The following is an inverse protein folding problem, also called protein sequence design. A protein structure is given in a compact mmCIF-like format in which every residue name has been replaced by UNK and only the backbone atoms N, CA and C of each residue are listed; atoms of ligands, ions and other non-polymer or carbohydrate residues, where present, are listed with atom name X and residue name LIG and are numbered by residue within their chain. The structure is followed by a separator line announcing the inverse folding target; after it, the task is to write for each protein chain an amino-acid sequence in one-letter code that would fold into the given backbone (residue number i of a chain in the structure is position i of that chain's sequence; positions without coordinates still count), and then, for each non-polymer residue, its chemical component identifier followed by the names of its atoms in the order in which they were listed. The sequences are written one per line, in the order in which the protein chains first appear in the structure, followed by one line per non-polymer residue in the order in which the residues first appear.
data_IF_792421711680
#
_entry.id   IF_792421711680
#
_cell.length_a   1.000
_cell.length_b   1.000
_cell.length_c   1.000
_cell.angle_alpha   90.00
_cell.angle_beta   90.00
_cell.angle_gamma   90.00
#
_symmetry.space_group_name_H-M   'P 1'
#
loop_
_entity.id
_entity.type
_entity.pdbx_description
1 polymer ?
#
# COMPACT_ATOMS: atom_id res chain seq x y z
N UNK A 1 52.32 -13.70 -4.96
CA UNK A 1 52.14 -13.72 -3.73
C UNK A 1 52.64 -12.46 -2.95
N UNK A 2 51.43 -11.51 -2.56
CA UNK A 2 51.80 -11.02 -1.67
C UNK A 2 49.92 -10.85 -0.29
N UNK A 3 50.82 -11.20 0.87
CA UNK A 3 50.03 -11.48 1.88
C UNK A 3 49.63 -10.40 2.60
N UNK A 4 48.82 -10.38 3.56
CA UNK A 4 48.89 -9.07 5.04
C UNK A 4 47.50 -8.40 4.42
N UNK A 5 46.37 -7.99 5.86
CA UNK A 5 46.13 -8.92 7.00
C UNK A 5 44.73 -8.35 6.82
N UNK A 6 43.27 -8.77 7.75
CA UNK A 6 41.75 -7.90 7.44
C UNK A 6 42.16 -7.32 9.18
N UNK A 7 41.34 -6.32 9.05
CA UNK A 7 41.28 -5.67 10.07
C UNK A 7 39.93 -6.19 10.62
N UNK A 8 39.69 -6.54 11.96
CA UNK A 8 38.59 -6.81 13.01
C UNK A 8 38.52 -5.85 13.85
N UNK A 9 37.02 -5.82 14.37
CA UNK A 9 36.80 -4.93 15.68
C UNK A 9 35.71 -3.94 15.30
N UNK A 10 34.76 -4.08 15.60
CA UNK A 10 34.02 -3.41 16.83
C UNK A 10 32.23 -4.29 17.44
N UNK A 11 31.93 -4.91 18.09
CA UNK A 11 31.51 -5.48 19.15
C UNK A 11 30.41 -4.37 19.61
N UNK A 12 29.30 -4.34 19.04
CA UNK A 12 28.19 -3.46 20.22
C UNK A 12 27.02 -4.40 20.92
N UNK A 13 27.00 -4.24 22.10
CA UNK A 13 25.76 -3.94 23.08
C UNK A 13 24.47 -4.96 22.84
N UNK A 14 24.95 -6.41 23.65
CA UNK A 14 23.64 -6.77 24.50
C UNK A 14 23.09 -6.06 25.44
N UNK A 15 21.46 -5.67 25.23
CA UNK A 15 20.67 -5.06 26.24
C UNK A 15 19.47 -6.38 26.13
N UNK A 16 19.19 -7.27 27.57
CA UNK A 16 18.40 -8.21 27.47
C UNK A 16 17.21 -7.35 28.48
N UNK A 17 16.01 -7.07 27.55
CA UNK A 17 14.86 -7.00 28.76
C UNK A 17 14.23 -8.45 29.28
N UNK A 18 14.01 -7.72 30.51
CA UNK A 18 13.57 -8.18 31.65
C UNK A 18 11.58 -8.54 31.40
N UNK A 19 11.55 -10.00 31.68
CA UNK A 19 10.07 -10.19 32.06
C UNK A 19 9.64 -10.34 33.17
N UNK A 20 8.30 -9.48 33.43
CA UNK A 20 7.39 -9.15 34.48
C UNK A 20 6.74 -9.84 34.57
N UNK A 21 6.40 -10.92 35.38
CA UNK A 21 5.53 -12.06 36.17
C UNK A 21 5.11 -11.77 37.02
N UNK A 22 4.11 -11.30 37.29
CA UNK A 22 3.32 -11.00 38.44
C UNK A 22 2.21 -11.71 38.58
N UNK A 23 2.13 -12.68 39.78
CA UNK A 23 1.13 -13.76 40.05
C UNK A 23 -0.30 -12.79 40.56
N UNK A 24 -0.85 -13.85 40.50
CA UNK A 24 -2.25 -14.28 41.42
C UNK A 24 -2.06 -14.08 42.81
N UNK A 25 -2.92 -13.18 43.40
CA UNK A 25 -3.85 -13.36 45.10
C UNK A 25 -5.05 -13.06 45.05
N UNK A 26 -5.41 -14.60 45.03
CA UNK A 26 -7.15 -14.71 45.45
C UNK A 26 -7.20 -13.55 46.91
N UNK A 27 -8.71 -13.33 46.82
CA UNK A 27 -9.56 -13.17 47.75
C UNK A 27 -11.03 -13.40 47.89
N UNK A 28 -11.02 -13.85 48.65
CA UNK A 28 -12.43 -14.99 48.89
C UNK A 28 -14.05 -14.03 48.57
N UNK A 29 -14.63 -15.08 48.17
CA UNK A 29 -16.55 -14.52 48.19
C UNK A 29 -16.86 -13.92 49.11
N UNK A 30 -18.06 -13.25 48.86
CA UNK A 30 -18.97 -13.13 49.40
C UNK A 30 -20.38 -13.54 48.24
N UNK A 31 -21.63 -14.03 48.77
CA UNK A 31 -22.66 -14.03 48.35
C UNK A 31 -23.68 -13.16 48.30
N UNK A 32 -24.84 -13.26 47.45
CA UNK A 32 -26.13 -12.59 47.97
C UNK A 32 -26.44 -11.65 47.67
N UNK A 33 -27.79 -10.83 47.36
CA UNK A 33 -28.65 -11.62 46.55
C UNK A 33 -28.99 -10.88 45.22
N UNK A 34 -30.19 -11.49 44.12
CA UNK A 34 -30.93 -11.50 43.34
C UNK A 34 -31.81 -10.14 43.36
N UNK A 35 -31.69 -9.31 42.45
CA UNK A 35 -32.48 -8.05 41.49
C UNK A 35 -32.58 -8.33 40.06
N UNK A 36 -33.78 -8.85 39.40
CA UNK A 36 -33.40 -8.85 38.09
C UNK A 36 -33.81 -7.37 37.53
N UNK A 37 -33.13 -7.26 36.68
CA UNK A 37 -33.69 -6.03 35.54
C UNK A 37 -33.21 -6.80 33.66
N UNK A 38 -34.09 -7.43 33.64
CA UNK A 38 -34.15 -7.51 31.63
C UNK A 38 -34.28 -6.36 31.14
N UNK A 39 -32.82 -6.16 30.72
CA UNK A 39 -32.74 -4.52 29.80
C UNK A 39 -31.93 -5.38 28.38
N UNK A 40 -33.55 -5.82 27.49
CA UNK A 40 -33.12 -5.96 26.40
C UNK A 40 -32.72 -3.97 25.62
N UNK A 41 -31.81 -4.24 25.65
CA UNK A 41 -31.03 -3.02 25.37
C UNK A 41 -30.82 -3.63 23.72
N UNK A 42 -31.80 -3.30 22.77
CA UNK A 42 -31.44 -3.31 21.37
C UNK A 42 -30.45 -2.44 21.04
N UNK A 43 -29.74 -2.82 20.41
CA UNK A 43 -28.21 -1.98 19.70
C UNK A 43 -28.72 -1.19 18.71
N UNK A 44 -28.75 -0.15 19.26
CA UNK A 44 -28.84 0.86 18.49
C UNK A 44 -28.10 0.70 16.86
N UNK A 45 -29.06 1.18 15.50
CA UNK A 45 -28.76 1.00 14.08
C UNK A 45 -27.90 1.85 13.53
N UNK A 46 -26.74 1.83 13.93
CA UNK A 46 -25.39 2.16 13.67
C UNK A 46 -25.00 1.10 12.10
N UNK A 47 -25.21 1.81 10.89
CA UNK A 47 -24.96 1.35 9.93
C UNK A 47 -24.18 0.22 9.15
N UNK A 48 -25.01 -0.54 8.42
CA UNK A 48 -24.63 -1.61 7.57
C UNK A 48 -23.64 -2.65 7.71
N UNK A 49 -23.01 -2.60 8.77
CA UNK A 49 -22.28 -3.99 9.29
C UNK A 49 -22.73 -5.12 9.14
N UNK A 50 -22.41 -6.37 8.00
CA UNK A 50 -23.10 -7.86 8.70
C UNK A 50 -22.43 -8.00 9.89
N UNK A 51 -22.93 -8.93 10.87
CA UNK A 51 -22.32 -9.56 11.95
C UNK A 51 -21.60 -10.04 11.85
N UNK A 52 -20.41 -10.23 12.89
CA UNK A 52 -19.28 -11.12 12.78
C UNK A 52 -19.62 -12.52 12.76
N UNK A 53 -18.99 -12.90 12.08
CA UNK A 53 -19.10 -14.90 11.58
C UNK A 53 -19.38 -15.46 13.22
N UNK A 54 -20.46 -15.57 14.36
CA UNK A 54 -20.20 -16.44 15.00
C UNK A 54 -20.00 -18.21 15.03
N UNK A 55 -18.64 -18.50 15.02
CA UNK A 55 -18.37 -20.01 14.75
C UNK A 55 -18.05 -20.15 16.11
N UNK A 56 -19.35 -21.46 16.30
CA UNK A 56 -19.15 -22.25 17.86
C UNK A 56 -18.76 -21.14 18.90
N UNK A 57 -20.11 -20.10 18.81
CA UNK A 57 -19.99 -18.90 20.16
C UNK A 57 -19.00 -17.88 20.21
N UNK A 58 -17.59 -18.05 19.53
CA UNK A 58 -16.78 -17.33 19.23
C UNK A 58 -17.03 -16.15 18.38
N UNK A 59 -16.86 -14.75 18.36
CA UNK A 59 -17.16 -13.90 17.69
C UNK A 59 -15.34 -14.04 16.66
N UNK A 60 -15.54 -14.70 15.39
CA UNK A 60 -14.35 -14.76 14.46
C UNK A 60 -14.16 -13.57 14.03
N UNK A 61 -13.14 -12.75 13.89
CA UNK A 61 -13.28 -11.31 12.78
C UNK A 61 -11.97 -12.42 11.76
N UNK A 62 -12.66 -11.88 10.54
CA UNK A 62 -11.76 -11.90 9.30
C UNK A 62 -10.72 -11.59 8.83
N UNK A 63 -10.48 -10.62 9.90
CA UNK A 63 -8.84 -10.29 9.87
C UNK A 63 -7.81 -11.09 10.69
N UNK A 64 -8.55 -12.09 11.32
CA UNK A 64 -8.04 -13.22 12.18
C UNK A 64 -7.30 -14.82 12.09
N UNK A 65 -8.36 -15.00 10.92
CA UNK A 65 -8.26 -15.82 9.79
C UNK A 65 -7.14 -15.66 8.21
N UNK A 66 -7.43 -14.54 8.35
CA UNK A 66 -6.44 -13.93 7.35
C UNK A 66 -4.74 -13.67 7.96
N UNK A 67 -4.85 -13.51 9.34
CA UNK A 67 -3.27 -13.44 9.60
C UNK A 67 -2.57 -14.62 9.70
N UNK A 68 -3.61 -16.06 10.04
CA UNK A 68 -2.86 -17.65 10.14
C UNK A 68 -2.71 -18.36 8.85
N UNK A 69 -3.11 -17.68 7.72
CA UNK A 69 -2.90 -18.20 6.39
C UNK A 69 -1.85 -17.72 6.47
N UNK A 70 -1.04 -19.03 5.25
CA UNK A 70 0.18 -18.64 4.59
C UNK A 70 0.18 -17.91 3.56
N UNK A 71 1.00 -17.01 3.32
CA UNK A 71 1.59 -16.37 1.94
C UNK A 71 1.19 -17.07 0.58
N UNK A 72 1.44 -19.01 0.46
CA UNK A 72 0.63 -19.40 -0.60
C UNK A 72 -0.57 -19.06 -0.66
N UNK A 73 -1.23 -19.50 0.70
CA UNK A 73 -2.54 -19.73 0.77
C UNK A 73 -3.42 -18.29 0.56
N UNK A 74 -2.85 -17.29 0.69
CA UNK A 74 -3.56 -15.92 0.89
C UNK A 74 -3.19 -16.02 -1.15
N UNK A 75 -2.02 -16.32 -1.31
CA UNK A 75 -2.01 -15.94 -3.16
C UNK A 75 -3.11 -17.01 -3.57
N UNK A 76 -2.92 -18.45 -3.50
CA UNK A 76 -3.54 -19.17 -3.95
C UNK A 76 -5.46 -18.44 -3.73
N UNK A 77 -6.15 -17.91 -2.92
CA UNK A 77 -7.16 -17.46 -2.54
C UNK A 77 -7.62 -16.14 -3.19
N UNK A 78 -6.30 -15.30 -3.44
CA UNK A 78 -6.15 -13.95 -4.26
C UNK A 78 -6.72 -14.43 -5.82
N UNK A 79 -6.04 -15.45 -6.65
CA UNK A 79 -6.09 -16.25 -7.51
C UNK A 79 -7.71 -16.64 -8.30
N UNK A 80 -8.16 -17.71 -7.20
CA UNK A 80 -8.98 -17.83 -7.18
C UNK A 80 -10.31 -16.76 -7.45
N UNK A 81 -10.57 -15.87 -6.28
CA UNK A 81 -10.95 -14.63 -6.33
C UNK A 81 -11.27 -14.01 -7.46
N UNK A 82 -10.30 -13.64 -7.88
CA UNK A 82 -9.44 -12.59 -9.15
C UNK A 82 -9.71 -13.31 -10.54
N UNK A 83 -9.51 -14.82 -10.53
CA UNK A 83 -10.29 -15.70 -11.86
C UNK A 83 -12.04 -15.59 -11.93
N UNK A 84 -12.51 -15.74 -10.72
CA UNK A 84 -13.74 -15.74 -10.99
C UNK A 84 -14.17 -14.14 -11.73
N UNK A 85 -13.70 -13.36 -11.16
CA UNK A 85 -14.11 -11.74 -11.16
C UNK A 85 -14.00 -11.76 -12.52
N UNK A 86 -12.96 -12.29 -13.02
CA UNK A 86 -12.14 -11.57 -14.25
C UNK A 86 -12.73 -12.55 -15.41
N UNK A 87 -14.01 -13.73 -14.99
CA UNK A 87 -14.08 -14.58 -15.69
C UNK A 87 -13.62 -15.48 -16.51
N UNK A 88 -12.13 -15.60 -16.21
CA UNK A 88 -10.70 -16.38 -16.40
C UNK A 88 -10.56 -17.59 -15.54
N UNK A 89 -9.87 -18.67 -16.39
CA UNK A 89 -9.29 -19.94 -15.38
C UNK A 89 -8.37 -19.75 -14.56
N UNK A 90 -8.31 -20.57 -13.34
CA UNK A 90 -7.16 -19.98 -12.02
C UNK A 90 -5.92 -20.71 -13.08
N UNK A 91 -5.52 -21.74 -13.90
CA UNK A 91 -4.54 -22.15 -14.41
C UNK A 91 -3.87 -21.00 -15.56
N UNK A 92 -4.81 -19.94 -15.98
CA UNK A 92 -4.00 -19.13 -16.67
C UNK A 92 -3.37 -17.97 -16.26
N UNK A 93 -4.40 -17.72 -14.62
CA UNK A 93 -3.45 -16.41 -13.97
C UNK A 93 -2.80 -17.15 -13.53
N UNK A 94 -2.27 -18.68 -12.75
CA UNK A 94 -0.94 -18.50 -12.55
C UNK A 94 0.22 -18.65 -13.06
N UNK A 95 -0.16 -19.07 -14.72
CA UNK A 95 0.85 -19.19 -15.42
C UNK A 95 1.27 -17.83 -16.24
N UNK A 96 0.51 -16.94 -16.36
CA UNK A 96 0.78 -15.48 -16.30
C UNK A 96 1.31 -15.18 -14.75
N UNK A 97 0.88 -15.25 -13.82
CA UNK A 97 1.88 -15.04 -12.45
C UNK A 97 3.65 -15.03 -12.38
N UNK A 98 3.61 -16.77 -13.16
CA UNK A 98 4.88 -17.32 -13.67
C UNK A 98 5.83 -16.50 -14.77
N UNK A 99 5.13 -15.91 -15.52
CA UNK A 99 5.85 -15.25 -16.70
C UNK A 99 5.83 -14.13 -16.09
N UNK A 100 4.78 -13.00 -15.22
CA UNK A 100 5.30 -11.81 -14.54
C UNK A 100 6.78 -11.76 -13.71
N UNK A 101 7.37 -12.83 -13.12
CA UNK A 101 7.96 -13.33 -12.46
C UNK A 101 9.22 -13.07 -13.19
N UNK A 102 9.28 -14.28 -14.60
CA UNK A 102 10.37 -14.02 -15.64
C UNK A 102 10.74 -12.79 -15.88
N UNK A 103 9.62 -12.04 -16.27
CA UNK A 103 9.63 -10.84 -16.72
C UNK A 103 10.26 -9.45 -15.70
N UNK A 104 9.62 -9.48 -14.63
CA UNK A 104 10.20 -8.69 -13.37
C UNK A 104 11.29 -9.26 -11.92
N UNK A 105 12.11 -9.95 -12.50
CA UNK A 105 12.67 -10.40 -11.43
C UNK A 105 12.96 -10.01 -9.60
N UNK A 106 12.78 -8.64 -9.81
CA UNK A 106 13.00 -7.84 -8.74
C UNK A 106 11.56 -7.78 -7.87
N UNK A 107 10.60 -8.19 -8.76
CA UNK A 107 9.20 -8.39 -7.95
C UNK A 107 9.45 -9.28 -7.02
N UNK A 108 10.23 -10.86 -7.37
CA UNK A 108 10.08 -12.19 -6.47
C UNK A 108 10.87 -12.10 -5.12
N UNK A 109 11.80 -11.12 -5.21
CA UNK A 109 12.10 -10.93 -3.57
C UNK A 109 10.93 -10.07 -2.73
N UNK A 110 10.36 -9.14 -3.52
CA UNK A 110 9.42 -8.50 -2.81
C UNK A 110 7.83 -9.14 -2.48
N UNK A 111 8.19 -9.74 -3.52
CA UNK A 111 6.91 -10.91 -3.07
C UNK A 111 6.96 -12.08 -1.75
N UNK A 112 8.23 -12.55 -1.67
CA UNK A 112 9.00 -12.99 -0.55
C UNK A 112 8.87 -12.68 1.01
N UNK A 113 9.49 -11.16 0.42
CA UNK A 113 8.90 -10.09 1.63
C UNK A 113 7.79 -9.87 2.30
N UNK A 114 6.96 -10.36 1.37
CA UNK A 114 5.42 -9.69 1.88
C UNK A 114 4.94 -8.40 1.29
N UNK A 115 5.84 -7.67 1.10
CA UNK A 115 5.79 -5.93 0.48
C UNK A 115 4.71 -5.59 -0.34
N UNK A 116 4.53 -6.96 -0.87
CA UNK A 116 3.22 -6.78 -2.05
C UNK A 116 1.73 -7.53 -2.00
N UNK A 117 0.75 -7.05 -1.72
CA UNK A 117 -0.74 -7.23 -1.40
C UNK A 117 -0.76 -8.38 -3.05
N UNK A 118 -0.86 -10.24 -2.44
CA UNK A 118 -1.03 -10.89 -3.09
C UNK A 118 -2.16 -10.77 -4.54
N UNK A 119 -3.65 -9.95 -3.94
CA UNK A 119 -4.83 -9.89 -4.79
C UNK A 119 -4.55 -8.37 -6.11
N UNK A 120 -3.31 -7.85 -5.94
CA UNK A 120 -2.51 -6.66 -6.88
C UNK A 120 -2.08 -7.92 -7.69
N UNK A 121 -1.46 -8.62 -7.46
CA UNK A 121 -0.30 -9.33 -8.39
C UNK A 121 -1.60 -10.11 -9.48
N UNK A 122 -2.62 -11.06 -8.46
CA UNK A 122 -3.51 -11.71 -9.35
C UNK A 122 -4.11 -10.80 -10.82
N UNK A 123 -4.66 -9.56 -10.37
CA UNK A 123 -5.19 -8.98 -11.03
C UNK A 123 -4.13 -8.17 -11.97
N UNK A 124 -3.42 -8.08 -12.13
CA UNK A 124 -1.79 -7.55 -12.82
C UNK A 124 -2.10 -9.26 -13.88
N UNK A 125 -2.00 -10.47 -13.57
CA UNK A 125 -1.72 -11.58 -14.03
C UNK A 125 -2.94 -11.69 -14.85
N UNK A 126 -3.98 -11.81 -14.31
CA UNK A 126 -5.45 -11.89 -15.43
C UNK A 126 -5.59 -11.17 -16.52
N UNK A 127 -4.84 -9.57 -16.20
CA UNK A 127 -4.92 -8.76 -17.22
C UNK A 127 -3.71 -9.54 -18.84
N UNK A 128 -2.62 -10.41 -18.36
CA UNK A 128 -2.63 -10.98 -19.45
C UNK A 128 -0.81 -10.32 -19.40
N UNK A 129 0.02 -11.35 -19.80
CA UNK A 129 1.28 -11.91 -19.57
C UNK A 129 1.73 -10.54 -21.32
N UNK A 130 0.95 -11.07 -22.51
CA UNK A 130 1.51 -9.82 -23.37
C UNK A 130 1.11 -8.51 -23.07
N UNK A 131 0.15 -8.11 -22.39
CA UNK A 131 -0.14 -6.42 -22.03
C UNK A 131 1.03 -6.22 -21.27
N UNK A 132 1.70 -6.85 -19.99
CA UNK A 132 2.50 -6.12 -19.31
C UNK A 132 4.41 -6.18 -19.94
N UNK A 133 4.24 -6.74 -21.04
CA UNK A 133 5.57 -7.30 -21.56
C UNK A 133 5.45 -6.18 -22.69
N UNK A 134 4.16 -5.24 -23.40
CA UNK A 134 4.21 -4.69 -24.47
C UNK A 134 4.32 -2.87 -23.58
N UNK A 135 3.57 -3.52 -22.08
CA UNK A 135 3.92 -2.22 -21.36
C UNK A 135 5.56 -1.72 -20.70
N UNK A 136 5.81 -2.83 -20.70
CA UNK A 136 7.41 -2.84 -19.81
C UNK A 136 8.36 -2.44 -21.63
N UNK A 137 8.04 -2.94 -22.28
CA UNK A 137 8.53 -2.61 -23.83
C UNK A 137 8.78 -0.45 -23.97
N UNK A 138 7.58 -0.35 -23.64
CA UNK A 138 7.16 1.14 -23.99
C UNK A 138 7.51 1.68 -22.81
N UNK A 139 7.63 1.66 -21.99
CA UNK A 139 8.21 2.28 -20.68
C UNK A 139 9.64 2.47 -20.73
N UNK A 140 10.22 1.43 -21.83
CA UNK A 140 11.87 1.47 -21.72
C UNK A 140 11.85 2.53 -23.11
N UNK A 141 10.91 2.30 -23.68
CA UNK A 141 10.85 3.45 -24.76
C UNK A 141 10.85 4.89 -24.17
N UNK A 142 10.21 5.24 -23.06
CA UNK A 142 10.43 6.32 -22.29
C UNK A 142 11.26 6.82 -21.63
N UNK A 143 11.66 5.86 -20.32
CA UNK A 143 13.30 5.82 -19.89
C UNK A 143 14.09 4.69 -20.20
N UNK A 144 15.37 4.95 -21.16
CA UNK A 144 16.24 4.75 -22.52
C UNK A 144 17.30 4.27 -20.97
N UNK A 145 17.87 5.28 -20.08
CA UNK A 145 18.39 5.18 -19.33
C UNK A 145 17.97 4.42 -17.85
N UNK A 146 16.69 4.06 -17.90
CA UNK A 146 16.06 3.78 -16.44
C UNK A 146 16.02 2.72 -16.41
N UNK A 147 16.24 1.47 -14.80
CA UNK A 147 15.46 0.54 -14.74
C UNK A 147 14.17 0.23 -14.61
N UNK A 148 13.90 -0.19 -15.70
CA UNK A 148 12.17 -0.62 -15.84
C UNK A 148 11.78 -1.54 -14.90
N UNK A 149 12.66 -2.52 -14.95
CA UNK A 149 12.39 -3.85 -14.31
C UNK A 149 12.06 -3.58 -12.40
N UNK A 150 13.42 -2.59 -12.13
CA UNK A 150 13.10 -1.68 -10.77
C UNK A 150 12.03 -0.60 -10.57
N UNK A 151 11.47 -0.13 -11.33
CA UNK A 151 10.43 0.66 -11.64
C UNK A 151 9.34 0.20 -11.31
N UNK A 152 8.98 -0.98 -12.20
CA UNK A 152 7.96 -1.83 -12.32
C UNK A 152 7.53 -2.69 -10.90
N UNK A 153 8.51 -3.24 -10.45
CA UNK A 153 8.79 -4.09 -8.94
C UNK A 153 7.99 -2.82 -8.25
N UNK A 154 8.52 -1.61 -7.59
CA UNK A 154 8.30 -0.68 -6.90
C UNK A 154 7.23 0.06 -7.15
N UNK A 155 6.18 0.15 -8.46
CA UNK A 155 5.14 0.56 -8.39
C UNK A 155 4.71 -0.11 -9.45
N UNK A 156 3.90 -1.07 -9.42
CA UNK A 156 3.11 -1.97 -10.10
C UNK A 156 1.61 -1.30 -10.35
N UNK A 157 1.20 -0.26 -10.44
CA UNK A 157 0.44 0.55 -10.98
C UNK A 157 0.86 0.85 -12.14
N UNK A 158 1.99 1.02 -12.67
CA UNK A 158 2.41 0.99 -14.34
C UNK A 158 2.12 0.18 -15.06
N UNK A 159 2.47 -1.44 -14.31
CA UNK A 159 1.52 -2.61 -15.22
C UNK A 159 0.24 -2.53 -15.21
N UNK A 160 -0.66 -2.41 -14.85
CA UNK A 160 -2.03 -2.08 -15.09
C UNK A 160 -2.66 -0.93 -15.78
N UNK A 161 -3.43 -2.01 -16.88
CA UNK A 161 -3.87 -1.05 -17.86
C UNK A 161 -5.20 0.21 -17.26
N UNK A 162 -5.21 1.26 -17.70
CA UNK A 162 -6.11 2.32 -17.34
C UNK A 162 -7.61 2.00 -18.06
N UNK A 163 -8.29 1.63 -17.18
CA UNK A 163 -9.60 1.69 -17.67
C UNK A 163 -9.87 2.45 -18.82
N UNK A 164 -10.25 1.68 -20.19
CA UNK A 164 -10.22 2.97 -21.09
C UNK A 164 -12.07 3.19 -21.07
N UNK A 165 -12.47 3.93 -20.82
CA UNK A 165 -13.73 4.60 -20.85
C UNK A 165 -13.68 5.29 -21.97
N UNK A 166 -13.96 4.09 -22.85
CA UNK A 166 -14.30 4.76 -24.47
C UNK A 166 -14.71 3.59 -25.28
N UNK A 167 -16.25 3.08 -25.17
CA UNK A 167 -16.60 2.65 -26.63
C UNK A 167 -17.15 1.28 -27.05
N UNK A 168 -17.76 0.47 -26.63
CA UNK A 168 -18.81 0.11 -27.40
C UNK A 168 -19.92 -0.38 -26.47
N UNK A 169 -21.27 0.52 -26.40
CA UNK A 169 -22.39 -0.22 -27.39
C UNK A 169 -22.75 -1.90 -27.33
N UNK A 170 -24.23 -2.02 -26.47
CA UNK A 170 -24.36 -3.01 -27.04
C UNK A 170 -24.04 -4.82 -26.99
N UNK A 171 -24.34 -5.22 -25.22
CA UNK A 171 -25.28 -6.15 -25.51
C UNK A 171 -26.33 -6.17 -24.67
N UNK A 172 -27.71 -6.24 -24.81
CA UNK A 172 -28.66 -6.63 -23.92
C UNK A 172 -28.71 -8.08 -23.79
N UNK A 173 -28.23 -8.82 -22.92
CA UNK A 173 -28.70 -9.98 -22.36
C UNK A 173 -28.80 -9.74 -20.94
N UNK A 174 -29.99 -9.61 -20.10
CA UNK A 174 -30.15 -9.95 -18.96
C UNK A 174 -30.01 -11.18 -18.47
N UNK A 175 -28.73 -10.98 -17.22
CA UNK A 175 -28.02 -12.07 -16.44
C UNK A 175 -28.32 -11.21 -14.91
N UNK A 176 -29.62 -11.81 -14.39
CA UNK A 176 -29.86 -12.45 -12.99
C UNK A 176 -28.81 -11.82 -12.22
N UNK A 177 -29.15 -10.19 -11.51
CA UNK A 177 -27.91 -9.61 -10.50
C UNK A 177 -27.78 -10.92 -9.61
N UNK A 178 -26.48 -11.68 -9.89
CA UNK A 178 -25.56 -12.28 -8.78
C UNK A 178 -25.42 -11.40 -7.66
N UNK A 179 -25.71 -11.55 -6.55
CA UNK A 179 -24.88 -10.98 -5.30
C UNK A 179 -23.51 -10.38 -5.36
N UNK A 180 -23.09 -9.15 -5.64
CA UNK A 180 -22.36 -8.24 -6.05
C UNK A 180 -21.74 -8.65 -4.53
N UNK A 181 -21.08 -9.67 -4.11
CA UNK A 181 -20.14 -9.49 -3.06
C UNK A 181 -19.77 -8.38 -3.16
N UNK A 182 -20.36 -7.98 -1.86
CA UNK A 182 -19.54 -6.34 -1.43
C UNK A 182 -18.20 -5.96 -0.60
N UNK A 183 -17.11 -6.09 -1.74
CA UNK A 183 -16.04 -6.53 -1.16
C UNK A 183 -15.16 -5.13 -1.09
N UNK A 184 -15.72 -4.27 -1.60
CA UNK A 184 -15.90 -2.25 -1.52
C UNK A 184 -15.13 -2.11 -0.12
N UNK A 185 -14.71 -2.86 0.66
CA UNK A 185 -14.12 -2.17 1.79
C UNK A 185 -13.01 -2.86 2.07
N UNK A 186 -12.60 -3.65 1.24
CA UNK A 186 -10.82 -4.32 1.28
C UNK A 186 -10.56 -2.95 -0.17
N UNK A 187 -11.40 -2.86 -1.39
CA UNK A 187 -11.02 -1.90 -2.46
C UNK A 187 -10.76 -0.59 -2.55
N UNK A 188 -10.96 -0.22 -1.30
CA UNK A 188 -11.09 1.30 -1.04
C UNK A 188 -10.05 2.19 -1.08
N UNK A 189 -8.75 1.25 -0.78
CA UNK A 189 -7.37 1.58 -1.03
C UNK A 189 -7.12 0.79 -2.29
N UNK A 190 -7.64 0.34 -3.02
CA UNK A 190 -6.85 -0.81 -4.14
C UNK A 190 -7.82 -0.14 -5.64
N UNK A 191 -8.04 0.92 -5.93
CA UNK A 191 -8.03 1.82 -7.13
C UNK A 191 -6.51 1.48 -7.65
N UNK A 192 -6.12 1.03 -7.75
CA UNK A 192 -4.77 0.96 -8.78
C UNK A 192 -5.28 0.82 -10.48
N UNK A 193 -5.95 2.49 -10.00
CA UNK A 193 -5.86 3.10 -11.41
C UNK A 193 -4.99 3.15 -12.51
N UNK A 194 -4.64 2.24 -13.39
CA UNK A 194 -3.44 2.38 -14.23
C UNK A 194 -3.26 3.70 -14.39
N UNK A 195 -1.72 3.75 -14.38
CA UNK A 195 -1.19 5.64 -15.12
C UNK A 195 -1.30 5.14 -16.46
N UNK A 196 -1.39 6.07 -16.94
CA UNK A 196 -1.60 6.32 -18.54
C UNK A 196 -0.05 6.45 -18.58
N UNK A 197 0.19 6.04 -19.89
CA UNK A 197 2.05 5.81 -20.42
C UNK A 197 1.85 7.18 -21.08
N UNK A 198 1.19 8.07 -21.69
CA UNK A 198 1.39 9.35 -21.96
C UNK A 198 1.53 9.63 -21.28
N UNK A 199 0.50 10.42 -19.97
CA UNK A 199 0.98 11.21 -18.87
C UNK A 199 2.20 10.79 -18.53
N UNK A 200 2.38 9.35 -17.94
CA UNK A 200 3.98 9.52 -18.01
C UNK A 200 5.40 10.11 -18.71
N UNK A 201 5.27 9.80 -20.06
CA UNK A 201 5.90 9.88 -21.13
C UNK A 201 5.59 11.47 -20.91
N UNK A 202 4.70 12.59 -20.79
CA UNK A 202 4.63 14.01 -20.49
C UNK A 202 5.41 14.55 -19.14
N UNK A 203 5.35 13.69 -17.98
CA UNK A 203 6.09 14.03 -16.89
C UNK A 203 6.95 13.76 -16.72
N UNK A 204 7.67 12.49 -17.43
CA UNK A 204 9.07 12.34 -17.72
C UNK A 204 10.55 13.67 -18.37
N UNK A 205 9.35 13.97 -19.30
CA UNK A 205 9.79 14.96 -20.43
C UNK A 205 10.14 16.23 -19.43
N UNK A 206 8.57 16.75 -18.90
CA UNK A 206 8.83 17.80 -17.84
C UNK A 206 9.88 17.77 -16.77
N UNK A 207 10.48 16.40 -15.76
CA UNK A 207 10.94 16.66 -15.50
C UNK A 207 12.93 16.52 -16.19
N UNK A 208 12.74 15.86 -17.42
CA UNK A 208 13.78 16.29 -17.97
C UNK A 208 14.27 17.81 -18.19
N UNK A 209 13.37 18.41 -18.31
CA UNK A 209 13.23 19.60 -18.77
C UNK A 209 13.81 21.13 -17.48
N UNK A 210 13.41 20.73 -16.58
CA UNK A 210 13.22 21.20 -14.94
C UNK A 210 14.76 20.78 -14.22
N UNK A 211 14.66 19.63 -14.42
CA UNK A 211 16.53 19.27 -14.23
C UNK A 211 17.78 19.58 -14.57
N UNK A 212 18.31 19.93 -14.17
CA UNK A 212 19.95 20.70 -15.47
C UNK A 212 20.62 19.32 -15.83
N UNK A 213 21.47 19.19 -16.54
CA UNK A 213 21.70 18.14 -17.82
C UNK A 213 22.25 17.45 -17.72
N UNK A 214 23.23 17.40 -16.85
CA UNK A 214 23.77 16.77 -15.87
C UNK A 214 23.36 15.85 -14.90
N UNK A 215 21.92 15.75 -14.91
CA UNK A 215 21.49 14.77 -13.93
C UNK A 215 20.46 14.03 -14.82
N UNK A 216 21.24 12.72 -14.56
CA UNK A 216 20.50 11.26 -14.97
C UNK A 216 18.81 11.16 -14.35
N UNK A 217 17.81 11.93 -15.17
CA UNK A 217 16.95 12.08 -14.83
C UNK A 217 16.08 10.89 -14.80
N UNK A 218 15.84 10.10 -15.77
CA UNK A 218 15.64 9.19 -16.23
C UNK A 218 16.03 7.69 -15.13
N UNK A 219 16.67 7.98 -14.89
CA UNK A 219 17.77 6.70 -13.66
C UNK A 219 16.93 7.19 -12.14
N UNK A 220 17.17 8.28 -11.86
CA UNK A 220 16.43 8.61 -10.71
C UNK A 220 15.02 8.46 -10.93
N UNK A 221 13.80 8.93 -11.55
CA UNK A 221 12.39 8.60 -11.64
C UNK A 221 12.76 6.69 -11.55
N UNK A 222 13.36 6.60 -12.01
CA UNK A 222 13.29 4.74 -12.59
C UNK A 222 13.32 3.63 -11.08
N UNK A 223 14.14 4.67 -10.40
CA UNK A 223 14.81 4.11 -8.72
C UNK A 223 14.20 4.85 -8.08
N UNK A 224 13.74 5.68 -8.42
CA UNK A 224 12.22 6.57 -7.33
C UNK A 224 10.97 7.10 -8.10
N UNK A 225 9.94 6.05 -8.51
CA UNK A 225 8.55 5.89 -9.02
C UNK A 225 7.59 7.26 -8.20
N UNK A 226 7.90 7.24 -7.00
CA UNK A 226 6.89 8.22 -6.44
C UNK A 226 7.29 9.48 -6.68
N UNK A 227 8.21 10.20 -7.48
CA UNK A 227 8.38 11.52 -9.05
C UNK A 227 7.42 11.67 -9.47
N UNK A 228 6.82 10.40 -9.75
CA UNK A 228 6.01 10.27 -11.26
C UNK A 228 4.34 11.14 -10.28
N UNK A 229 4.42 11.16 -9.15
CA UNK A 229 2.81 11.24 -8.27
C UNK A 229 3.09 13.14 -8.58
N UNK A 230 4.06 14.24 -8.14
CA UNK A 230 4.35 15.26 -8.47
C UNK A 230 4.80 15.66 -10.15
N UNK A 231 4.20 17.17 -9.97
CA UNK A 231 4.47 18.11 -10.91
C UNK A 231 6.07 18.51 -10.56
N UNK A 232 7.50 18.84 -11.37
CA UNK A 232 8.53 18.88 -11.27
C UNK A 232 8.76 20.62 -10.36
N UNK A 233 8.07 21.56 -11.00
CA UNK A 233 7.65 22.38 -10.79
C UNK A 233 6.73 22.59 -9.14
N UNK A 234 6.00 22.05 -8.93
CA UNK A 234 5.18 22.15 -7.46
C UNK A 234 6.05 21.58 -6.55
N UNK A 235 7.20 20.20 -6.73
CA UNK A 235 7.98 19.14 -6.00
C UNK A 235 8.99 20.78 -5.95
N UNK A 236 10.29 21.21 -6.87
CA UNK A 236 11.15 22.02 -6.61
C UNK A 236 10.78 23.22 -5.75
N UNK A 237 9.20 24.01 -5.59
CA UNK A 237 8.64 24.94 -5.26
C UNK A 237 8.56 24.61 -3.34
N UNK A 238 8.32 23.46 -3.52
CA UNK A 238 7.83 22.92 -2.21
C UNK A 238 8.89 22.83 -1.14
N UNK A 239 10.40 22.17 -1.87
CA UNK A 239 11.80 21.93 -1.73
C UNK A 239 11.97 23.24 -1.54
N UNK A 240 12.40 24.35 -2.32
CA UNK A 240 12.41 25.90 -2.23
C UNK A 240 12.17 26.07 -0.68
N UNK A 241 11.12 25.77 -0.26
CA UNK A 241 10.16 26.86 0.68
C UNK A 241 10.24 25.36 2.29
N UNK A 242 10.92 24.59 1.61
CA UNK A 242 11.18 23.78 3.51
C UNK A 242 12.84 23.76 3.53
N UNK A 243 13.52 24.34 2.01
CA UNK A 243 15.37 24.07 2.43
C UNK A 243 16.03 25.70 2.07
N UNK A 244 15.41 26.63 2.54
CA UNK A 244 15.40 28.00 1.57
C UNK A 244 17.30 28.22 1.15
N UNK A 245 17.53 27.45 1.90
CA UNK A 245 19.55 27.68 1.52
C UNK A 245 20.14 26.75 0.71
N UNK A 246 19.20 26.02 0.12
CA UNK A 246 20.15 24.80 -1.05
C UNK A 246 18.99 24.81 -2.36
N UNK A 247 19.97 24.66 -3.29
CA UNK A 247 19.39 24.73 -4.46
C UNK A 247 18.32 22.76 -4.62
N UNK A 248 17.01 23.27 -4.91
CA UNK A 248 16.15 22.04 -5.11
C UNK A 248 16.71 20.90 -5.64
N UNK A 249 17.26 21.26 -6.99
CA UNK A 249 18.06 19.87 -7.85
C UNK A 249 18.80 19.08 -6.93
N UNK A 250 20.12 19.99 -6.36
CA UNK A 250 20.81 19.35 -5.09
C UNK A 250 20.35 18.28 -4.45
N UNK A 251 19.38 19.16 -3.27
CA UNK A 251 18.56 18.47 -2.58
C UNK A 251 18.05 17.28 -3.39
N UNK A 252 17.47 17.06 -4.33
CA UNK A 252 16.63 16.22 -5.00
C UNK A 252 17.76 14.91 -5.35
N UNK A 253 19.19 15.48 -6.21
CA UNK A 253 20.10 14.52 -6.31
C UNK A 253 20.93 14.27 -5.26
N UNK A 254 20.50 14.82 -4.04
CA UNK A 254 21.19 13.88 -3.01
C UNK A 254 20.55 13.18 -2.00
N UNK A 255 19.36 13.01 -2.31
CA UNK A 255 18.25 12.51 -1.56
C UNK A 255 16.58 12.94 -2.65
N UNK A 256 16.83 11.82 -3.31
CA UNK A 256 15.47 11.49 -3.81
C UNK A 256 13.84 11.27 -3.45
N UNK A 257 14.28 10.81 -1.96
CA UNK A 257 13.27 10.25 -1.07
C UNK A 257 12.50 10.73 -0.56
N UNK A 258 13.07 12.78 -0.32
CA UNK A 258 12.42 14.03 -0.02
C UNK A 258 10.93 13.98 -0.53
N UNK A 259 10.44 13.74 -1.45
CA UNK A 259 9.51 13.79 -2.41
C UNK A 259 8.46 12.43 -1.84
N UNK A 260 8.76 11.37 -1.44
CA UNK A 260 7.82 10.63 -0.53
C UNK A 260 7.88 11.51 0.72
N UNK A 261 8.71 12.07 1.43
CA UNK A 261 8.31 12.47 3.13
C UNK A 261 7.84 13.35 2.39
N UNK A 262 7.68 14.39 1.57
CA UNK A 262 6.94 15.26 1.46
C UNK A 262 5.06 15.17 0.53
N UNK A 263 5.41 14.17 0.07
CA UNK A 263 3.86 13.45 -0.18
C UNK A 263 2.81 13.19 0.88
N UNK A 264 3.95 11.92 2.09
CA UNK A 264 3.21 11.84 3.12
C UNK A 264 2.92 12.71 4.17
N UNK A 265 3.38 13.52 4.57
CA UNK A 265 3.24 14.50 4.88
C UNK A 265 2.48 15.88 4.53
N UNK A 266 2.24 15.88 3.32
CA UNK A 266 0.63 16.27 2.65
C UNK A 266 -0.32 16.01 2.95
N UNK A 267 -0.58 14.42 2.59
CA UNK A 267 -1.82 13.60 3.33
C UNK A 267 -1.58 13.60 5.01
N UNK A 268 -1.20 13.95 5.42
CA UNK A 268 -0.91 13.59 7.14
C UNK A 268 -1.23 15.42 7.31
N UNK A 269 -1.22 16.34 6.60
CA UNK A 269 -1.46 17.84 6.91
C UNK A 269 -2.57 18.30 6.43
N UNK A 270 -3.09 17.45 5.75
CA UNK A 270 -5.36 17.39 5.87
C UNK A 270 -5.78 17.46 7.11
N UNK A 271 -5.98 18.83 7.60
CA UNK A 271 -6.29 19.04 8.83
C UNK A 271 -7.67 17.94 8.57
N UNK A 272 -8.00 16.94 9.83
CA UNK A 272 -9.07 16.68 10.23
C UNK A 272 -10.42 17.93 9.80
N UNK A 273 -11.07 17.47 9.11
CA UNK A 273 -11.92 18.26 8.33
C UNK A 273 -12.43 19.28 9.69
N UNK A 274 -13.18 20.44 9.69
CA UNK A 274 -12.80 21.55 10.11
C UNK A 274 -13.93 21.60 11.75
N UNK A 275 -14.09 20.28 11.80
CA UNK A 275 -14.36 19.88 13.75
C UNK A 275 -13.64 19.33 14.62
N UNK A 276 -12.26 19.25 14.15
CA UNK A 276 -11.35 18.54 15.20
C UNK A 276 -10.14 19.14 15.31
N UNK A 277 -9.79 20.51 15.22
CA UNK A 277 -8.19 20.71 16.13
C UNK A 277 -9.10 22.17 16.26
N UNK A 278 -9.10 22.41 17.70
CA UNK A 278 -8.60 23.40 18.62
C UNK A 278 -9.26 23.11 20.18
N UNK A 279 -10.38 22.71 20.23
CA UNK A 279 -11.42 23.04 21.91
C UNK A 279 -11.14 21.30 22.58
N UNK A 280 -11.04 19.91 21.88
CA UNK A 280 -10.47 19.00 23.14
C UNK A 280 -9.30 18.98 23.36
N UNK A 281 -8.23 19.12 22.64
CA UNK A 281 -7.27 19.40 23.17
C UNK A 281 -6.68 20.41 24.38
N UNK A 282 -7.43 21.11 24.51
CA UNK A 282 -7.50 22.32 25.44
C UNK A 282 -8.24 22.11 26.50
N UNK A 283 -9.30 21.24 26.82
CA UNK A 283 -10.33 20.66 27.74
C UNK A 283 -9.33 19.57 28.52
N UNK A 284 -8.79 18.88 27.85
CA UNK A 284 -7.90 17.47 28.21
C UNK A 284 -6.65 17.97 29.19
N UNK A 285 -6.32 18.97 28.80
CA UNK A 285 -5.10 19.94 29.26
C UNK A 285 -5.39 20.80 31.12
N UNK A 286 -6.29 21.60 31.04
CA UNK A 286 -6.97 21.96 31.51
C UNK A 286 -7.89 21.27 32.70
N UNK A 287 -8.01 20.24 32.52
CA UNK A 287 -8.33 19.25 33.69
C UNK A 287 -7.65 18.31 34.53
N UNK A 288 -6.18 18.59 34.20
CA UNK A 288 -5.63 18.02 35.58
C UNK A 288 -5.66 19.30 36.33
N UNK A 289 -5.55 20.15 36.40
CA UNK A 289 -5.07 21.40 37.51
C UNK A 289 -5.96 21.38 38.59
N UNK A 290 -7.38 20.79 38.68
CA UNK A 290 -8.04 21.20 40.18
C UNK A 290 -8.24 20.09 40.65
N UNK A 291 -7.63 19.20 41.66
CA UNK A 291 -7.68 18.91 42.89
C UNK A 291 -5.88 19.23 43.84
N UNK A 292 -6.34 20.26 44.50
CA UNK A 292 -5.74 20.66 45.57
C UNK A 292 -6.54 21.09 46.78
#
# INVERSE_FOLDING_TARGET
MLSLKPRLCSSFGWFPRTRGRFGRDRLAAVPSPDIGRNYTEEPESSLDGEPPWRLMGRTVQESDIIKELSHEQKLQLAVGAVADEMQTSEERVRACLDSLVTLVPDLKERVERNEVRPAVLARIAAAGAANVSLRIVRLKEIFPEGDVSRMCSLRLSLLVEPATSDTHAETETGSEAKPAVRWNNFNADTSVRGDRLDDIAEKADAWRAAMPADCRTDRMISDFPDLLNWSPDELLEEIRTRFANQNPSDVLRRNPHVAHMLERNKRDWDPLGPGANTMQAMEANFGLRRRQ
#
